data_IF_460947565798
#
_entry.id   IF_460947565798
#
_cell.length_a   1.000
_cell.length_b   1.000
_cell.length_c   1.000
_cell.angle_alpha   90.00
_cell.angle_beta   90.00
_cell.angle_gamma   90.00
#
_symmetry.space_group_name_H-M   'P 1'
#
loop_
_entity.id
_entity.type
_entity.pdbx_description
1 polymer ?
#
# COMPACT_ATOMS: atom_id res chain seq x y z
N UNK A 1 14.19 -1.71 5.39
CA UNK A 1 14.30 -2.48 4.42
C UNK A 1 13.19 -3.42 4.72
N UNK A 2 12.34 -3.93 3.58
CA UNK A 2 11.10 -4.66 3.54
C UNK A 2 11.51 -6.09 3.35
N UNK A 3 10.98 -7.00 3.84
CA UNK A 3 11.53 -8.56 3.54
C UNK A 3 10.21 -9.21 2.74
N UNK A 4 10.32 -9.57 1.80
CA UNK A 4 9.25 -10.01 0.79
C UNK A 4 9.28 -11.62 0.77
N UNK A 5 8.92 -12.33 2.02
CA UNK A 5 9.16 -13.73 2.57
C UNK A 5 7.87 -13.87 3.47
N UNK A 6 8.12 -15.69 3.48
CA UNK A 6 7.03 -16.05 4.27
C UNK A 6 7.54 -16.76 5.88
N UNK A 7 7.48 -16.09 6.47
CA UNK A 7 6.96 -15.21 7.51
C UNK A 7 7.74 -13.75 6.66
N UNK A 8 6.96 -11.95 6.59
CA UNK A 8 7.34 -11.32 6.20
C UNK A 8 8.28 -10.54 7.32
N UNK A 9 8.38 -9.29 6.98
CA UNK A 9 9.24 -8.39 7.89
C UNK A 9 9.56 -6.76 7.50
N UNK A 10 9.97 -6.25 8.57
CA UNK A 10 10.44 -4.98 8.55
C UNK A 10 11.87 -4.51 9.13
N UNK A 11 12.64 -4.16 8.63
CA UNK A 11 13.74 -4.18 9.77
C UNK A 11 14.02 -2.61 9.05
N UNK A 12 14.24 -1.94 10.07
CA UNK A 12 15.36 -0.41 10.06
C UNK A 12 16.49 -0.57 10.00
N UNK A 13 17.77 0.44 9.12
CA UNK A 13 18.76 0.32 9.19
C UNK A 13 19.49 1.15 9.35
N UNK A 14 20.23 1.83 10.23
CA UNK A 14 21.30 3.09 10.26
C UNK A 14 22.18 3.03 9.62
N UNK A 15 22.31 3.51 8.93
CA UNK A 15 23.99 4.30 7.69
C UNK A 15 24.40 5.39 8.19
N UNK A 16 26.22 5.30 7.71
CA UNK A 16 26.82 6.68 7.64
C UNK A 16 27.55 6.28 6.29
N UNK A 17 27.84 7.61 5.47
CA UNK A 17 28.87 7.93 4.96
C UNK A 17 30.49 8.02 5.41
N UNK A 18 30.92 6.16 5.53
CA UNK A 18 32.38 6.82 5.46
C UNK A 18 33.32 7.76 4.67
N UNK A 19 33.76 8.76 5.00
CA UNK A 19 34.49 9.90 4.19
C UNK A 19 35.88 9.18 3.96
N UNK A 20 36.50 8.27 4.40
CA UNK A 20 37.81 7.67 4.40
C UNK A 20 37.42 6.97 2.71
N UNK A 21 37.03 6.07 2.58
CA UNK A 21 36.67 5.38 1.60
C UNK A 21 35.47 5.36 0.35
N UNK A 22 34.65 6.58 0.42
CA UNK A 22 34.20 6.44 0.28
C UNK A 22 32.37 5.49 0.09
N UNK A 23 32.15 4.99 1.00
CA UNK A 23 31.28 3.71 1.46
C UNK A 23 29.96 3.72 2.31
N UNK A 24 28.96 3.34 2.28
CA UNK A 24 28.12 3.72 3.51
C UNK A 24 28.31 1.77 4.15
N UNK A 25 28.39 2.55 5.45
CA UNK A 25 28.49 1.44 6.15
C UNK A 25 26.91 1.66 7.03
N UNK A 26 27.07 0.13 7.63
CA UNK A 26 26.08 0.28 8.91
C UNK A 26 26.62 0.34 10.28
N UNK A 27 25.63 1.12 10.83
CA UNK A 27 25.47 1.62 12.26
C UNK A 27 25.07 0.72 13.24
N UNK A 28 23.62 0.56 12.86
CA UNK A 28 22.67 -0.54 13.38
C UNK A 28 21.58 -0.68 12.52
N UNK A 29 21.15 -1.72 12.87
CA UNK A 29 19.92 -2.38 12.52
C UNK A 29 18.82 -3.41 13.70
N UNK A 30 17.68 -3.02 13.10
CA UNK A 30 16.66 -3.50 14.29
C UNK A 30 15.28 -4.12 13.34
N UNK A 31 14.72 -5.21 13.72
CA UNK A 31 13.38 -5.25 13.36
C UNK A 31 12.69 -4.48 13.81
N UNK A 32 11.31 -4.49 12.94
CA UNK A 32 10.29 -3.84 13.14
C UNK A 32 8.90 -4.80 14.06
N UNK A 33 8.55 -5.19 15.52
CA UNK A 33 7.75 -5.64 15.29
C UNK A 33 6.47 -5.53 15.01
N UNK A 34 6.17 -6.55 13.95
CA UNK A 34 4.72 -7.21 12.92
C UNK A 34 4.30 -8.25 13.38
N UNK A 35 4.99 -8.98 14.60
CA UNK A 35 3.99 -10.17 14.96
C UNK A 35 3.70 -10.04 16.66
N UNK A 36 2.37 -9.19 17.08
CA UNK A 36 1.87 -8.77 18.45
C UNK A 36 0.41 -9.33 18.08
N UNK A 37 0.12 -9.19 19.27
CA UNK A 37 -1.41 -10.09 19.26
C UNK A 37 -2.32 -8.77 18.24
N UNK A 38 -2.62 -7.69 17.86
CA UNK A 38 -2.89 -6.47 16.88
C UNK A 38 -2.83 -6.65 16.24
N UNK A 39 -1.39 -7.26 15.62
CA UNK A 39 -1.05 -7.22 13.63
C UNK A 39 -1.55 -8.43 14.02
N UNK A 40 -1.15 -9.83 14.24
CA UNK A 40 -1.22 -11.26 14.19
C UNK A 40 0.32 -11.52 13.84
N UNK A 41 0.14 -11.07 11.97
CA UNK A 41 0.91 -11.28 11.68
C UNK A 41 1.15 -10.57 10.21
N UNK A 42 2.64 -10.89 9.73
CA UNK A 42 2.73 -10.24 8.48
C UNK A 42 3.47 -11.02 7.57
N UNK A 43 3.46 -10.60 6.35
CA UNK A 43 4.07 -11.80 4.62
C UNK A 43 3.83 -10.94 3.86
N UNK A 44 4.97 -11.32 2.83
CA UNK A 44 5.51 -10.48 1.64
C UNK A 44 5.58 -9.16 1.33
N UNK A 45 6.25 -8.85 2.81
CA UNK A 45 6.44 -7.16 2.89
C UNK A 45 7.35 -6.59 1.29
N UNK A 46 6.34 -6.14 0.49
CA UNK A 46 7.08 -5.68 -0.61
C UNK A 46 7.37 -4.65 -0.98
N UNK A 47 6.46 -3.75 -1.76
CA UNK A 47 7.12 -1.74 -1.29
C UNK A 47 6.57 -1.80 -0.18
N UNK A 48 6.11 -0.39 -0.68
CA UNK A 48 5.29 0.93 0.42
C UNK A 48 5.75 1.82 -0.35
N UNK A 49 6.22 2.89 0.59
CA UNK A 49 6.50 4.40 0.60
C UNK A 49 6.48 5.30 2.02
N UNK A 50 7.09 6.02 1.47
CA UNK A 50 7.66 7.45 2.20
C UNK A 50 6.38 8.37 2.85
N UNK A 51 5.99 8.92 3.88
CA UNK A 51 4.74 9.55 4.45
C UNK A 51 5.64 11.02 3.40
N UNK A 52 4.52 12.20 3.51
CA UNK A 52 5.30 13.63 3.56
C UNK A 52 5.39 13.97 5.27
N UNK A 53 4.93 13.25 6.41
CA UNK A 53 5.22 13.46 8.05
C UNK A 53 6.58 12.47 7.96
N UNK A 54 7.23 11.73 7.66
CA UNK A 54 8.22 11.24 7.63
C UNK A 54 8.25 9.60 8.12
N UNK A 55 6.98 8.89 8.32
CA UNK A 55 6.98 8.05 8.26
C UNK A 55 7.35 6.63 7.03
N UNK A 56 6.83 5.55 7.36
CA UNK A 56 7.15 4.77 6.38
C UNK A 56 5.92 3.56 6.32
N UNK A 57 5.60 3.47 5.33
CA UNK A 57 4.72 2.30 5.06
C UNK A 57 4.89 1.10 4.53
N UNK A 58 4.73 0.04 4.74
CA UNK A 58 5.04 -1.57 4.18
C UNK A 58 3.98 -2.13 3.86
N UNK A 59 4.17 -2.15 2.18
CA UNK A 59 2.67 -3.23 2.14
C UNK A 59 2.80 -4.94 1.90
N UNK A 60 1.73 -4.98 2.23
CA UNK A 60 1.72 -6.77 2.28
C UNK A 60 1.48 -7.22 0.90
N UNK A 61 2.11 -7.91 0.05
CA UNK A 61 1.21 -8.57 -1.02
C UNK A 61 0.97 -9.57 -0.79
N UNK A 62 0.37 -10.09 0.25
CA UNK A 62 -0.32 -12.14 0.16
C UNK A 62 -1.74 -11.31 0.89
N UNK A 63 -3.07 -12.01 -0.04
CA UNK A 63 -4.39 -12.34 0.73
C UNK A 63 -4.74 -13.81 0.96
N UNK A 64 -3.88 -14.19 2.07
CA UNK A 64 -4.24 -15.60 2.62
C UNK A 64 -5.17 -15.42 4.05
N UNK A 65 -6.07 -16.09 3.92
CA UNK A 65 -7.30 -16.07 4.45
C UNK A 65 -7.37 -16.60 6.36
N UNK A 66 -6.89 -15.76 6.95
CA UNK A 66 -6.86 -16.43 8.20
C UNK A 66 -6.69 -15.12 9.11
N UNK A 67 -7.95 -15.31 10.50
CA UNK A 67 -7.85 -14.63 11.21
C UNK A 67 -8.18 -15.34 12.72
N UNK A 68 -6.53 -15.09 12.86
CA UNK A 68 -5.91 -15.74 14.48
C UNK A 68 -6.03 -15.03 15.71
N UNK A 69 -6.57 -14.06 15.48
CA UNK A 69 -6.75 -13.27 17.08
C UNK A 69 -8.15 -12.99 16.97
N UNK A 70 -8.90 -13.31 15.87
CA UNK A 70 -10.43 -13.63 16.26
C UNK A 70 -10.94 -12.27 16.13
N UNK A 71 -10.51 -11.06 15.89
CA UNK A 71 -11.05 -9.69 15.54
C UNK A 71 -11.63 -9.37 14.60
N UNK A 72 -12.06 -10.50 13.09
CA UNK A 72 -13.12 -10.22 12.21
C UNK A 72 -12.24 -9.54 11.30
N UNK A 73 -10.90 -9.23 10.93
CA UNK A 73 -10.14 -8.58 9.93
C UNK A 73 -9.41 -9.92 9.41
N UNK A 74 -8.88 -10.31 8.89
CA UNK A 74 -8.08 -11.11 8.07
C UNK A 74 -6.51 -10.68 8.23
N UNK A 75 -5.56 -11.62 8.83
CA UNK A 75 -4.53 -11.35 9.29
C UNK A 75 -3.13 -10.13 8.63
N UNK A 76 -3.43 -10.71 6.99
CA UNK A 76 -2.72 -9.75 5.82
C UNK A 76 -3.42 -9.66 4.44
N UNK A 77 -2.48 -8.97 4.28
CA UNK A 77 -3.35 -8.41 2.54
C UNK A 77 -3.42 -6.48 3.04
N UNK A 78 -2.66 -5.71 3.90
CA UNK A 78 -2.70 -4.58 4.30
C UNK A 78 -1.46 -3.50 4.28
N UNK A 79 -1.89 -2.86 4.42
CA UNK A 79 -0.99 -1.69 5.06
C UNK A 79 -0.15 -1.39 6.04
N UNK A 80 0.91 -1.29 6.51
CA UNK A 80 1.25 -0.59 7.82
C UNK A 80 2.43 0.33 7.66
N UNK A 81 1.69 1.11 8.97
CA UNK A 81 2.39 2.53 9.38
C UNK A 81 3.39 2.65 10.09
N UNK A 82 4.87 2.69 10.16
CA UNK A 82 5.76 2.46 10.73
C UNK A 82 6.48 3.79 10.99
N UNK A 83 6.69 3.93 12.70
CA UNK A 83 7.85 5.46 12.78
C UNK A 83 9.08 4.66 12.56
N UNK A 84 9.85 4.88 11.61
CA UNK A 84 11.38 5.02 11.43
C UNK A 84 12.68 4.74 12.86
N UNK A 85 12.26 6.44 13.20
CA UNK A 85 12.78 6.48 14.34
C UNK A 85 12.97 5.59 15.69
N UNK A 86 12.07 5.08 16.33
CA UNK A 86 11.57 3.99 17.22
C UNK A 86 11.60 2.66 16.66
N UNK A 87 11.74 2.28 15.22
CA UNK A 87 11.15 1.26 14.97
C UNK A 87 9.50 0.56 15.49
N UNK A 88 8.65 0.93 15.17
CA UNK A 88 7.31 0.87 15.79
C UNK A 88 6.20 0.87 15.14
N UNK A 89 5.49 0.16 15.15
CA UNK A 89 4.28 0.48 14.04
C UNK A 89 3.47 1.57 14.89
N UNK A 90 2.98 2.57 13.80
CA UNK A 90 2.20 3.66 14.16
C UNK A 90 1.04 3.20 15.42
N UNK A 91 1.04 4.00 16.45
CA UNK A 91 0.02 3.33 17.70
C UNK A 91 -0.93 4.77 17.57
N UNK A 92 -2.12 4.53 16.76
CA UNK A 92 -3.56 5.85 16.49
C UNK A 92 -4.29 5.75 17.90
N UNK A 93 -3.85 5.33 19.00
CA UNK A 93 -4.92 5.59 19.94
C UNK A 93 -5.14 4.08 20.94
N UNK A 94 -5.72 2.99 19.63
CA UNK A 94 -6.53 1.81 19.80
C UNK A 94 -5.20 0.31 19.73
N UNK A 95 -4.44 0.85 20.16
CA UNK A 95 -3.16 -0.15 20.14
C UNK A 95 -2.32 0.13 18.17
N UNK A 96 -1.50 -1.14 18.10
CA UNK A 96 -1.14 -1.16 16.76
C UNK A 96 -1.80 -1.70 16.03
N UNK A 97 -2.04 -0.70 14.87
CA UNK A 97 -3.11 -1.39 13.89
C UNK A 97 -2.44 -1.40 12.16
N UNK A 98 -3.15 -2.59 11.43
CA UNK A 98 -3.13 -2.03 10.19
C UNK A 98 -3.66 -0.58 9.67
N UNK A 99 -3.75 -0.27 8.38
CA UNK A 99 -4.17 0.94 8.02
C UNK A 99 -5.47 -0.19 7.22
N UNK A 100 -6.58 -0.49 7.98
CA UNK A 100 -7.92 -1.29 7.80
C UNK A 100 -8.19 -0.54 6.32
N UNK A 101 -8.99 0.72 6.86
CA UNK A 101 -9.87 1.45 5.86
C UNK A 101 -9.18 1.89 3.97
N UNK A 102 -7.83 1.66 4.38
CA UNK A 102 -7.90 1.40 2.64
C UNK A 102 -7.84 0.10 2.35
N UNK A 103 -8.18 -0.71 2.68
CA UNK A 103 -9.04 -2.16 2.24
C UNK A 103 -8.17 -3.04 1.91
N UNK A 104 -7.92 -4.17 2.21
CA UNK A 104 -7.81 -5.74 1.86
C UNK A 104 -7.16 -5.87 0.53
N UNK A 105 -5.66 -6.16 -0.03
CA UNK A 105 -5.90 -6.76 -1.14
C UNK A 105 -3.79 -7.11 -0.85
N UNK A 106 -3.92 -7.50 -2.44
CA UNK A 106 -2.15 -7.79 -2.67
C UNK A 106 -1.23 -6.49 -3.10
N UNK A 107 -1.33 -5.56 -1.77
CA UNK A 107 -0.44 -4.17 -2.13
C UNK A 107 0.91 -4.60 -2.40
N UNK A 108 1.45 -3.36 -3.22
CA UNK A 108 2.68 -3.26 -3.97
C UNK A 108 2.94 -2.04 -2.86
N UNK A 109 3.19 -1.17 -3.45
CA UNK A 109 3.35 0.19 -3.22
C UNK A 109 1.98 1.49 -2.68
N UNK A 110 2.65 2.17 -2.02
CA UNK A 110 1.60 3.58 -2.10
C UNK A 110 2.74 4.92 -2.24
N UNK A 111 1.85 5.97 -2.78
CA UNK A 111 2.66 7.23 -2.68
C UNK A 111 1.50 8.13 -2.58
N UNK A 112 2.07 8.84 -1.62
CA UNK A 112 0.96 9.83 -0.78
C UNK A 112 1.43 11.45 -1.47
N UNK A 113 0.07 11.94 -1.60
CA UNK A 113 0.61 13.35 -2.21
C UNK A 113 0.97 14.80 -1.50
N UNK A 114 1.91 15.70 -1.61
CA UNK A 114 2.55 16.30 -1.25
C UNK A 114 2.15 17.17 -0.11
N UNK A 115 0.20 17.72 -0.70
CA UNK A 115 0.05 18.10 0.43
C UNK A 115 -0.89 17.04 1.81
N UNK A 116 -0.61 16.10 1.72
CA UNK A 116 -0.80 14.96 2.53
C UNK A 116 -2.74 14.47 2.53
N UNK A 117 -3.37 14.72 1.52
CA UNK A 117 -4.26 14.49 1.45
C UNK A 117 -4.89 13.24 0.95
N UNK A 118 -3.98 12.96 0.16
CA UNK A 118 -4.29 11.88 -0.65
C UNK A 118 -2.97 10.57 -0.77
N UNK A 119 -3.93 9.03 -1.53
CA UNK A 119 -2.91 8.06 -1.40
C UNK A 119 -3.22 7.75 -2.94
N UNK A 120 -1.88 7.02 -3.58
CA UNK A 120 -2.29 6.32 -4.66
C UNK A 120 -1.93 4.75 -4.49
N UNK A 121 -2.37 3.82 -4.88
CA UNK A 121 -1.37 2.40 -4.71
C UNK A 121 -1.95 1.19 -5.36
N UNK A 122 -1.43 0.21 -5.96
CA UNK A 122 -1.74 -0.88 -7.00
C UNK A 122 -1.66 -2.05 -5.76
N UNK A 123 -2.56 -3.22 -6.87
CA UNK A 123 -2.69 -4.68 -6.69
C UNK A 123 -2.36 -5.18 -8.05
N UNK A 124 -1.07 -6.12 -6.84
CA UNK A 124 -0.83 -7.12 -7.93
C UNK A 124 -1.07 -8.64 -7.58
N UNK A 125 -1.54 -9.02 -8.66
CA UNK A 125 -2.58 -9.97 -8.47
C UNK A 125 -4.05 -9.71 -7.93
N UNK A 126 -4.93 -11.06 -7.64
CA UNK A 126 -6.37 -10.54 -7.52
C UNK A 126 -7.23 -9.60 -8.75
N UNK A 127 -7.09 -9.10 -8.39
CA UNK A 127 -7.89 -7.85 -9.35
C UNK A 127 -7.57 -6.96 -10.03
N UNK A 128 -6.09 -6.70 -9.35
CA UNK A 128 -5.14 -5.75 -10.45
C UNK A 128 -5.06 -4.54 -10.56
N UNK A 129 -6.06 -3.60 -9.68
CA UNK A 129 -6.72 -2.78 -10.10
C UNK A 129 -5.64 -1.42 -9.56
N UNK A 130 -6.19 0.22 -9.52
CA UNK A 130 -5.48 0.85 -9.43
C UNK A 130 -6.20 1.90 -8.31
N UNK A 131 -5.88 2.04 -7.24
CA UNK A 131 -6.87 3.09 -5.75
C UNK A 131 -6.20 4.04 -5.84
N UNK A 132 -7.51 5.08 -5.80
CA UNK A 132 -6.97 6.58 -5.15
C UNK A 132 -7.87 6.39 -3.07
N UNK A 133 -7.08 6.91 -2.27
CA UNK A 133 -7.59 6.93 -1.48
C UNK A 133 -7.53 8.36 -0.65
N UNK A 134 -8.90 8.98 -0.23
CA UNK A 134 -9.17 10.56 0.33
C UNK A 134 -9.13 10.28 1.44
N UNK A 135 -7.92 11.23 2.24
CA UNK A 135 -8.38 10.71 3.63
C UNK A 135 -9.45 11.95 4.18
N UNK A 136 -9.94 11.51 5.38
CA UNK A 136 -10.99 12.37 6.09
C UNK A 136 -10.02 13.52 6.55
N UNK A 137 -8.87 12.95 7.38
CA UNK A 137 -8.27 14.16 7.88
C UNK A 137 -6.73 14.47 7.33
N UNK A 138 -6.03 15.36 6.83
CA UNK A 138 -4.62 15.41 6.09
C UNK A 138 -3.47 15.10 6.98
N UNK A 139 -2.76 13.94 6.62
CA UNK A 139 -2.03 13.02 7.62
C UNK A 139 -2.14 11.95 7.98
N UNK A 140 -3.94 11.63 8.33
CA UNK A 140 -4.18 10.57 8.84
C UNK A 140 -5.06 9.68 8.06
N UNK A 141 -3.67 8.40 7.87
CA UNK A 141 -4.38 7.22 7.19
C UNK A 141 -5.76 6.46 7.61
N UNK A 142 -5.86 6.21 8.75
CA UNK A 142 -6.81 5.53 9.65
C UNK A 142 -8.34 5.72 8.90
N UNK A 143 -8.57 6.88 8.51
CA UNK A 143 -10.42 6.89 7.94
C UNK A 143 -9.76 8.05 6.98
N UNK A 144 -10.49 7.62 5.88
CA UNK A 144 -11.01 8.43 4.29
C UNK A 144 -11.78 7.20 3.59
N UNK A 145 -11.83 7.67 2.16
CA UNK A 145 -12.26 6.94 0.86
C UNK A 145 -11.48 6.69 0.11
N UNK A 146 -12.47 5.01 -0.50
CA UNK A 146 -11.33 4.54 -1.16
C UNK A 146 -12.28 4.78 -2.95
N UNK A 147 -11.50 4.85 -3.76
CA UNK A 147 -12.01 5.19 -5.19
C UNK A 147 -11.18 4.37 -5.98
N UNK A 148 -11.61 3.43 -6.93
CA UNK A 148 -11.18 2.53 -7.87
C UNK A 148 -10.91 3.24 -9.25
N UNK A 149 -9.65 3.38 -9.78
CA UNK A 149 -9.71 3.00 -11.40
C UNK A 149 -10.64 3.25 -12.57
N UNK A 150 -11.72 3.43 -12.85
CA UNK A 150 -12.07 2.87 -14.15
C UNK A 150 -11.95 3.66 -15.11
N UNK A 151 -11.17 2.77 -16.89
CA UNK A 151 -11.44 3.38 -17.82
C UNK A 151 -12.36 3.29 -18.77
N UNK A 152 -12.92 4.61 -19.55
CA UNK A 152 -14.14 4.53 -20.31
C UNK A 152 -13.86 3.20 -21.72
N UNK A 153 -13.00 2.94 -21.81
CA UNK A 153 -12.31 2.34 -22.89
C UNK A 153 -11.77 1.15 -22.15
N UNK A 154 -12.09 -0.65 -22.56
CA UNK A 154 -11.20 -1.83 -21.97
C UNK A 154 -9.95 -1.73 -22.67
N UNK A 155 -9.57 -2.22 -21.85
CA UNK A 155 -7.80 -2.26 -22.20
C UNK A 155 -7.35 -3.75 -23.16
N UNK A 156 -7.71 -3.99 -24.07
CA UNK A 156 -7.19 -5.47 -24.79
C UNK A 156 -5.54 -4.98 -25.85
N UNK A 157 -5.32 -6.02 -25.59
CA UNK A 157 -3.81 -6.22 -25.85
C UNK A 157 -3.25 -4.72 -25.27
N UNK A 158 -2.66 -4.13 -26.46
CA UNK A 158 -2.52 -2.87 -26.00
C UNK A 158 -2.72 -1.33 -26.40
N UNK A 159 -3.92 -1.57 -26.45
CA UNK A 159 -5.16 -0.61 -26.85
C UNK A 159 -5.97 -0.56 -25.92
N UNK A 160 -6.67 0.35 -25.38
CA UNK A 160 -6.03 1.86 -26.06
C UNK A 160 -4.71 2.60 -25.55
N UNK A 161 -4.34 3.30 -26.11
CA UNK A 161 -3.00 4.03 -26.05
C UNK A 161 -3.01 5.51 -24.98
N UNK A 162 -4.51 5.51 -24.82
CA UNK A 162 -5.02 6.85 -23.96
C UNK A 162 -7.07 6.92 -24.06
N UNK A 163 -6.96 6.80 -23.00
CA UNK A 163 -8.57 6.88 -22.48
C UNK A 163 -9.09 8.29 -21.78
N UNK A 164 -10.78 8.23 -21.01
CA UNK A 164 -10.97 9.17 -20.25
C UNK A 164 -10.89 8.05 -19.45
N UNK A 165 -11.45 8.30 -18.21
CA UNK A 165 -11.27 7.36 -17.14
C UNK A 165 -12.58 8.22 -15.91
N UNK A 166 -13.02 7.79 -14.65
CA UNK A 166 -13.54 7.73 -13.68
C UNK A 166 -12.85 7.24 -12.45
N UNK A 167 -13.08 8.29 -11.51
CA UNK A 167 -12.84 7.37 -9.90
C UNK A 167 -13.92 6.89 -9.57
N UNK A 168 -14.34 5.90 -9.11
CA UNK A 168 -15.93 5.36 -8.68
C UNK A 168 -15.43 4.64 -7.18
N UNK A 169 -15.69 5.52 -5.98
CA UNK A 169 -16.15 4.95 -5.15
C UNK A 169 -16.59 3.45 -4.64
N UNK A 170 -15.64 3.17 -3.64
CA UNK A 170 -15.31 1.88 -2.98
C UNK A 170 -15.94 1.86 -2.08
N UNK A 171 -17.24 1.17 -1.16
CA UNK A 171 -17.36 0.76 0.03
C UNK A 171 -16.75 0.85 0.77
N UNK A 172 -16.11 1.33 2.10
CA UNK A 172 -15.01 0.75 2.90
C UNK A 172 -15.45 0.58 4.19
N UNK A 173 -16.78 1.28 4.60
CA UNK A 173 -16.78 1.88 6.39
C UNK A 173 -16.90 0.70 7.00
N UNK A 174 -17.43 -0.78 6.60
CA UNK A 174 -17.42 -1.96 7.45
C UNK A 174 -16.35 -2.69 7.33
N UNK A 175 -16.18 -3.65 8.46
CA UNK A 175 -15.17 -4.76 8.39
C UNK A 175 -15.26 -5.75 7.36
N UNK A 176 -16.31 -6.10 7.04
CA UNK A 176 -16.82 -7.19 5.66
C UNK A 176 -16.80 -6.13 4.07
N UNK A 177 -17.07 -5.06 3.86
CA UNK A 177 -16.42 -4.15 2.99
C UNK A 177 -14.84 -3.96 2.75
N UNK A 178 -14.09 -3.55 3.91
CA UNK A 178 -12.71 -3.48 3.99
C UNK A 178 -11.97 -5.07 3.53
N UNK A 179 -12.23 -6.27 4.34
CA UNK A 179 -11.77 -7.18 3.75
C UNK A 179 -12.19 -7.91 2.38
N UNK A 180 -12.78 -6.98 1.73
CA UNK A 180 -13.07 -7.54 0.56
C UNK A 180 -13.21 -6.48 -0.38
N UNK A 181 -12.48 -5.59 -0.48
CA UNK A 181 -12.35 -4.15 -0.81
C UNK A 181 -12.18 -4.19 -2.39
N UNK A 182 -11.02 -5.15 -2.74
CA UNK A 182 -10.63 -5.08 -4.28
C UNK A 182 -12.01 -6.39 -5.05
N UNK A 183 -12.42 -7.37 -4.40
CA UNK A 183 -13.49 -7.91 -5.21
C UNK A 183 -14.34 -6.69 -5.11
N UNK A 184 -14.90 -5.69 -4.74
CA UNK A 184 -16.21 -4.96 -4.40
C UNK A 184 -15.88 -3.71 -5.61
N UNK A 185 -14.41 -3.50 -5.64
CA UNK A 185 -13.75 -2.56 -6.52
C UNK A 185 -14.04 -3.32 -8.25
N UNK A 186 -13.58 -4.65 -8.26
CA UNK A 186 -13.68 -5.04 -9.56
C UNK A 186 -15.36 -5.33 -9.59
N UNK A 187 -15.83 -5.60 -9.03
CA UNK A 187 -17.42 -5.47 -9.46
C UNK A 187 -18.12 -4.04 -9.75
N UNK A 188 -17.68 -3.36 -9.12
CA UNK A 188 -18.21 -1.54 -9.78
C UNK A 188 -17.58 -1.67 -10.92
N UNK A 189 -16.73 -2.21 -11.24
CA UNK A 189 -16.16 -2.32 -13.12
C UNK A 189 -14.50 -1.62 -12.62
N UNK A 190 -14.06 -1.45 -11.57
CA UNK A 190 -12.69 -1.03 -11.70
C UNK A 190 -11.30 -2.04 -13.09
N UNK A 191 -10.67 -1.12 -13.56
CA UNK A 191 -9.98 -1.70 -14.30
C UNK A 191 -8.92 -2.68 -13.72
N UNK A 192 -8.44 -3.39 -14.41
CA UNK A 192 -7.73 -4.66 -14.62
C UNK A 192 -6.22 -4.16 -15.43
N UNK A 193 -5.44 -3.63 -14.87
CA UNK A 193 -4.24 -3.19 -15.18
C UNK A 193 -2.92 -4.84 -15.66
N UNK A 194 -3.57 -6.00 -15.20
CA UNK A 194 -2.62 -6.87 -15.20
C UNK A 194 -1.51 -7.25 -14.28
N UNK A 195 -1.57 -6.47 -13.03
CA UNK A 195 -0.07 -6.52 -12.41
C UNK A 195 -0.04 -5.15 -11.80
N UNK A 196 -0.31 -4.99 -10.83
CA UNK A 196 0.12 -3.21 -10.59
C UNK A 196 0.93 -2.77 -9.50
N UNK A 197 2.26 -2.70 -10.16
CA UNK A 197 3.30 -2.51 -9.35
C UNK A 197 3.72 -0.83 -8.46
N UNK A 198 4.90 -0.16 -8.97
CA UNK A 198 4.56 0.64 -8.81
C UNK A 198 3.62 2.19 -8.62
N UNK A 199 3.53 2.62 -7.51
CA UNK A 199 2.71 4.39 -8.40
C UNK A 199 3.55 5.40 -7.59
N UNK A 200 3.65 6.75 -8.55
CA UNK A 200 4.71 7.76 -8.24
C UNK A 200 4.01 8.72 -9.00
N UNK A 201 4.16 10.04 -7.88
CA UNK A 201 3.85 11.44 -7.98
C UNK A 201 4.69 12.33 -8.62
N UNK A 202 4.34 12.60 -10.10
CA UNK A 202 5.39 13.27 -10.49
C UNK A 202 5.74 14.62 -9.73
N UNK A 203 7.09 14.81 -9.15
CA UNK A 203 6.98 16.02 -8.27
C UNK A 203 6.69 17.56 -8.90
N UNK A 204 6.69 17.59 -9.88
CA UNK A 204 6.78 19.18 -10.57
C UNK A 204 5.39 19.32 -11.62
N UNK A 205 4.69 17.91 -11.72
CA UNK A 205 3.27 18.23 -12.35
C UNK A 205 1.98 17.58 -11.33
N UNK A 206 2.20 17.14 -10.70
CA UNK A 206 1.65 16.03 -9.57
C UNK A 206 0.68 14.94 -10.37
N UNK A 207 1.28 14.83 -11.17
CA UNK A 207 0.56 13.20 -12.54
C UNK A 207 1.15 12.23 -11.92
N UNK A 208 0.19 11.30 -11.67
CA UNK A 208 0.70 9.63 -11.37
C UNK A 208 0.71 9.25 -12.54
N UNK A 209 2.16 8.09 -11.93
CA UNK A 209 2.55 7.22 -13.05
C UNK A 209 2.34 5.81 -12.09
N UNK A 210 2.26 4.81 -12.53
CA UNK A 210 1.86 3.51 -12.08
C UNK A 210 2.77 2.07 -13.39
N UNK A 211 3.24 1.33 -13.33
CA UNK A 211 3.89 0.22 -13.79
C UNK A 211 2.63 -0.83 -13.41
N UNK A 212 2.14 -1.92 -14.99
CA UNK A 212 1.70 -2.46 -15.01
C UNK A 212 2.60 -3.80 -15.74
N UNK A 213 3.16 -4.37 -14.76
CA UNK A 213 4.10 -5.78 -15.50
C UNK A 213 3.64 -6.36 -16.41
N UNK A 214 2.53 -7.09 -16.46
CA UNK A 214 1.66 -7.74 -17.25
C UNK A 214 1.35 -7.05 -18.76
N UNK A 215 1.55 -6.27 -18.79
CA UNK A 215 1.33 -5.24 -20.22
C UNK A 215 2.52 -5.21 -20.23
N UNK A 216 3.83 -4.75 -19.49
CA UNK A 216 4.89 -3.77 -19.96
C UNK A 216 4.99 -2.98 -20.04
N UNK A 217 4.21 -1.76 -19.39
CA UNK A 217 3.62 -0.61 -19.40
C UNK A 217 3.88 0.53 -17.73
N UNK A 218 4.22 1.16 -17.97
CA UNK A 218 3.39 2.77 -17.70
C UNK A 218 2.55 3.00 -17.94
N UNK A 219 1.76 3.60 -16.99
CA UNK A 219 0.80 4.28 -17.51
C UNK A 219 0.44 5.54 -16.63
#
# INVERSE_FOLDING_TARGET
VNHENTPGGVSIVDLHLNTDNNLWEVDYSQPVDLYNDVLATTTRNCSGGITPWGTVVTAEESTNNHDNNNDGYQDVGWLVEIDPETAQVMDYGNGQEKLWAMGRMNHENVVISPDATTAYYGEDGGTHCVYKYVMDTPGDLTAGTVYVLKLDLPLVGDEPTSSTAEWIEVPNDTQAERNNLNVNAAALGGTNFNGVEDCEIHPMTGQIYFTAKGRGRTY
#
